data_IF_340098859666
#
_entry.id   IF_340098859666
#
_cell.length_a   1.000
_cell.length_b   1.000
_cell.length_c   1.000
_cell.angle_alpha   90.00
_cell.angle_beta   90.00
_cell.angle_gamma   90.00
#
_symmetry.space_group_name_H-M   'P 1'
#
loop_
_entity.id
_entity.type
_entity.pdbx_description
1 polymer ?
#
# COMPACT_ATOMS: atom_id res chain seq x y z
N UNK A 1 -35.39 29.89 70.47
CA UNK A 1 -35.37 31.42 69.10
C UNK A 1 -35.46 30.74 67.56
N UNK A 2 -36.32 30.80 66.87
CA UNK A 2 -36.36 30.43 65.42
C UNK A 2 -36.44 31.85 64.85
N UNK A 3 -36.21 32.33 63.56
CA UNK A 3 -35.11 32.33 62.88
C UNK A 3 -34.60 33.18 62.09
N UNK A 4 -33.77 32.83 60.80
CA UNK A 4 -34.36 33.75 59.67
C UNK A 4 -34.50 33.34 58.30
N UNK A 5 -34.90 32.21 57.85
CA UNK A 5 -34.67 31.43 56.42
C UNK A 5 -36.10 32.48 56.12
N UNK A 6 -36.89 33.11 56.62
CA UNK A 6 -37.91 33.66 55.82
C UNK A 6 -37.69 35.02 55.12
N UNK A 7 -36.19 35.28 55.48
CA UNK A 7 -35.82 37.37 54.96
C UNK A 7 -35.39 37.05 54.00
N UNK A 8 -34.48 35.65 53.69
CA UNK A 8 -33.91 35.39 52.23
C UNK A 8 -35.07 34.82 51.29
N UNK A 9 -36.19 34.26 51.65
CA UNK A 9 -36.65 33.82 50.85
C UNK A 9 -37.95 35.04 50.75
N UNK A 10 -37.87 35.98 51.17
CA UNK A 10 -38.70 36.85 50.73
C UNK A 10 -37.89 37.63 49.73
N UNK A 11 -36.68 38.15 49.85
CA UNK A 11 -35.57 38.51 49.37
C UNK A 11 -35.44 37.91 47.54
N UNK A 12 -35.33 36.96 47.88
CA UNK A 12 -35.71 35.94 46.74
C UNK A 12 -36.40 35.61 45.73
N UNK A 13 -37.68 36.15 45.95
CA UNK A 13 -39.05 36.20 45.68
C UNK A 13 -38.94 37.63 44.91
N UNK A 14 -38.83 39.11 45.55
CA UNK A 14 -38.28 39.94 45.28
C UNK A 14 -37.22 40.41 44.11
N UNK A 15 -36.41 39.66 44.15
CA UNK A 15 -35.16 39.35 42.95
C UNK A 15 -35.80 38.97 41.50
N UNK A 16 -36.47 37.89 41.85
CA UNK A 16 -36.99 36.91 40.29
C UNK A 16 -38.55 38.02 39.87
N UNK A 17 -39.48 38.66 40.88
CA UNK A 17 -40.08 38.99 40.26
C UNK A 17 -40.02 40.52 39.67
N UNK A 18 -38.69 41.29 40.13
CA UNK A 18 -37.98 42.05 39.22
C UNK A 18 -37.28 41.84 38.10
N UNK A 19 -36.86 40.83 37.47
CA UNK A 19 -36.46 40.64 37.19
C UNK A 19 -36.98 39.89 35.71
N UNK A 20 -38.01 39.00 36.21
CA UNK A 20 -39.15 38.56 34.88
C UNK A 20 -40.53 39.58 34.79
N UNK A 21 -40.40 40.83 35.95
CA UNK A 21 -40.92 42.34 35.47
C UNK A 21 -39.96 43.05 34.69
N UNK A 22 -38.62 42.69 34.47
CA UNK A 22 -37.80 44.00 33.55
C UNK A 22 -37.57 43.06 32.19
N UNK A 23 -38.07 41.76 31.85
CA UNK A 23 -38.29 41.40 30.75
C UNK A 23 -39.19 41.72 30.41
N UNK A 24 -40.55 41.55 30.92
CA UNK A 24 -41.70 42.04 30.04
C UNK A 24 -42.26 43.24 30.06
N UNK A 25 -41.41 44.09 30.63
CA UNK A 25 -41.78 45.76 30.31
C UNK A 25 -40.65 46.11 29.44
N UNK A 26 -39.84 45.82 29.39
CA UNK A 26 -38.61 46.02 28.28
C UNK A 26 -39.14 46.55 26.69
N UNK A 27 -39.77 45.46 26.03
CA UNK A 27 -40.56 46.02 24.83
C UNK A 27 -41.49 46.95 24.73
N UNK A 28 -41.80 47.39 26.11
CA UNK A 28 -42.94 48.59 25.71
C UNK A 28 -42.11 49.69 26.19
N UNK A 29 -41.47 49.88 27.32
CA UNK A 29 -40.86 51.04 27.35
C UNK A 29 -39.43 51.76 26.76
N UNK A 30 -39.10 50.85 25.72
CA UNK A 30 -38.13 51.23 24.39
C UNK A 30 -39.04 51.15 23.10
N UNK A 31 -39.53 52.41 23.21
CA UNK A 31 -40.36 52.74 21.78
C UNK A 31 -39.91 52.20 20.51
N UNK A 32 -40.92 51.50 20.12
CA UNK A 32 -41.04 50.85 18.61
C UNK A 32 -40.74 52.83 17.31
N UNK A 33 -39.61 52.85 17.55
CA UNK A 33 -39.61 53.23 15.91
C UNK A 33 -39.31 52.77 14.91
N UNK A 34 -41.17 52.45 14.46
CA UNK A 34 -41.29 51.65 13.16
C UNK A 34 -40.13 52.56 12.03
N UNK A 35 -39.06 52.14 11.51
CA UNK A 35 -38.10 52.48 10.99
C UNK A 35 -38.62 51.44 9.83
N UNK A 36 -39.07 52.68 8.24
CA UNK A 36 -39.55 52.20 7.59
C UNK A 36 -38.47 51.84 6.22
N UNK A 37 -38.59 50.61 5.35
CA UNK A 37 -38.24 50.60 4.54
C UNK A 37 -36.68 50.31 4.12
N UNK A 38 -35.77 49.65 4.56
CA UNK A 38 -34.56 48.91 4.25
C UNK A 38 -35.59 47.27 4.03
N UNK A 39 -35.94 46.93 2.55
CA UNK A 39 -35.62 45.78 1.78
C UNK A 39 -34.48 44.91 2.89
N UNK A 40 -34.58 43.80 3.73
CA UNK A 40 -33.21 42.98 3.82
C UNK A 40 -32.36 42.92 2.51
N UNK A 41 -31.62 43.68 3.48
CA UNK A 41 -30.13 43.72 1.76
C UNK A 41 -29.77 41.93 1.98
N UNK A 42 -30.75 41.42 0.64
CA UNK A 42 -30.18 40.04 0.58
C UNK A 42 -28.68 39.87 0.69
N UNK A 43 -27.87 40.05 1.97
CA UNK A 43 -26.48 39.57 2.24
C UNK A 43 -26.46 38.10 1.54
N UNK A 44 -26.51 38.46 0.15
CA UNK A 44 -25.73 37.01 -0.94
C UNK A 44 -24.12 36.57 -0.50
N UNK A 45 -24.30 36.13 1.14
CA UNK A 45 -22.78 35.91 1.52
C UNK A 45 -22.46 34.89 0.34
N UNK A 46 -21.33 34.85 -0.64
CA UNK A 46 -20.63 33.88 -1.74
C UNK A 46 -20.14 32.86 -0.98
N UNK A 47 -20.05 33.25 0.43
CA UNK A 47 -18.92 32.42 1.49
C UNK A 47 -19.89 31.43 2.09
N UNK A 48 -21.10 31.60 1.87
CA UNK A 48 -22.34 30.43 2.38
C UNK A 48 -23.16 29.98 1.37
N UNK A 49 -22.65 29.64 -0.01
CA UNK A 49 -23.29 29.13 -1.10
C UNK A 49 -22.61 27.42 -1.19
N UNK A 50 -23.53 26.91 -0.38
CA UNK A 50 -23.21 25.19 -0.01
C UNK A 50 -22.57 24.76 -1.38
N UNK A 51 -23.40 24.87 -2.49
CA UNK A 51 -23.16 24.65 -3.84
C UNK A 51 -21.54 25.20 -4.43
N UNK A 52 -20.95 25.74 -3.82
CA UNK A 52 -19.75 26.45 -4.22
C UNK A 52 -18.54 26.21 -3.65
N UNK A 53 -18.93 24.87 -2.07
CA UNK A 53 -17.50 24.75 -1.30
C UNK A 53 -17.66 22.97 -1.42
N UNK A 54 -18.65 22.60 -1.91
CA UNK A 54 -18.08 21.09 -2.21
C UNK A 54 -17.24 21.04 -3.76
N UNK A 55 -15.53 20.63 -3.15
CA UNK A 55 -15.03 20.29 -4.42
C UNK A 55 -15.51 19.16 -5.35
N UNK A 56 -14.94 19.31 -6.60
CA UNK A 56 -15.02 18.48 -7.66
C UNK A 56 -15.07 17.00 -7.32
N UNK A 57 -15.99 16.22 -7.38
CA UNK A 57 -15.82 14.30 -6.71
C UNK A 57 -14.97 14.11 -8.09
N UNK A 58 -13.99 13.25 -7.63
CA UNK A 58 -13.47 11.83 -9.05
C UNK A 58 -14.36 11.19 -8.66
N UNK A 59 -14.53 10.25 -9.95
CA UNK A 59 -15.45 9.51 -10.16
C UNK A 59 -15.07 8.12 -9.24
N UNK A 60 -15.85 7.44 -8.74
CA UNK A 60 -15.63 6.42 -8.07
C UNK A 60 -16.48 5.11 -8.52
N UNK A 61 -16.94 4.70 -10.00
CA UNK A 61 -17.75 4.16 -10.11
C UNK A 61 -17.14 3.05 -11.05
N UNK A 62 -17.28 1.59 -11.19
CA UNK A 62 -16.48 0.93 -12.17
C UNK A 62 -16.92 -0.62 -11.73
N UNK A 63 -16.09 -1.38 -12.10
CA UNK A 63 -15.74 -2.77 -12.18
C UNK A 63 -14.49 -3.03 -12.35
N UNK A 64 -13.87 -4.01 -11.64
CA UNK A 64 -12.58 -4.47 -11.77
C UNK A 64 -12.15 -6.01 -12.93
N UNK A 65 -11.94 -5.30 -13.94
CA UNK A 65 -11.80 -6.31 -15.27
C UNK A 65 -10.62 -6.85 -15.53
N UNK A 66 -10.16 -8.12 -15.88
CA UNK A 66 -9.15 -8.32 -16.03
C UNK A 66 -9.15 -8.50 -17.66
N UNK A 67 -8.11 -8.50 -18.89
CA UNK A 67 -8.14 -8.87 -20.04
C UNK A 67 -7.50 -10.13 -20.37
N UNK A 68 -6.66 -10.60 -19.40
CA UNK A 68 -5.78 -12.37 -20.02
C UNK A 68 -6.53 -12.84 -19.69
N UNK A 69 -6.83 -13.59 -20.48
CA UNK A 69 -7.62 -15.18 -20.74
C UNK A 69 -6.94 -16.40 -20.23
N UNK A 70 -5.68 -15.87 -19.35
CA UNK A 70 -5.12 -16.91 -18.70
C UNK A 70 -5.52 -17.51 -17.53
N UNK A 71 -5.44 -18.80 -17.05
CA UNK A 71 -6.03 -19.21 -16.00
C UNK A 71 -5.29 -20.76 -15.10
N UNK A 72 -6.22 -20.83 -14.04
CA UNK A 72 -4.94 -21.70 -13.19
C UNK A 72 -3.90 -21.42 -12.84
N UNK A 73 -3.47 -19.98 -13.06
CA UNK A 73 -2.00 -19.39 -12.19
C UNK A 73 -2.01 -19.31 -11.04
N UNK A 74 -0.84 -19.38 -10.02
CA UNK A 74 -0.84 -19.66 -8.70
C UNK A 74 -0.03 -18.60 -8.51
N UNK A 75 -0.79 -17.56 -7.63
CA UNK A 75 -0.28 -16.31 -7.41
C UNK A 75 0.61 -16.41 -5.43
N UNK A 76 1.34 -15.86 -5.39
CA UNK A 76 2.03 -15.87 -3.91
C UNK A 76 2.14 -14.99 -3.33
N UNK A 77 1.14 -14.40 -1.87
CA UNK A 77 1.31 -13.66 -1.41
C UNK A 77 2.31 -13.28 -0.73
N UNK A 78 2.82 -12.38 -0.24
CA UNK A 78 3.79 -12.66 0.91
C UNK A 78 2.92 -12.01 2.19
N UNK A 79 2.82 -12.51 3.28
CA UNK A 79 2.60 -12.11 4.80
C UNK A 79 3.33 -12.68 5.74
N UNK A 80 4.85 -13.08 5.35
CA UNK A 80 5.86 -13.52 6.04
C UNK A 80 6.52 -12.64 6.67
N UNK A 81 7.03 -11.28 6.00
CA UNK A 81 7.88 -10.39 6.24
C UNK A 81 7.05 -9.44 6.94
N UNK A 82 5.86 -9.25 8.07
CA UNK A 82 5.26 -8.25 8.86
C UNK A 82 4.70 -7.14 7.82
N UNK A 83 4.07 -7.90 6.46
CA UNK A 83 3.72 -6.84 5.37
C UNK A 83 2.66 -5.56 5.81
N UNK A 84 2.75 -4.91 5.54
CA UNK A 84 1.73 -3.48 5.69
C UNK A 84 0.74 -3.56 5.27
N UNK A 85 0.08 -4.30 4.64
CA UNK A 85 -1.41 -4.53 4.44
C UNK A 85 -1.73 -5.79 5.02
N UNK A 86 -3.07 -5.72 5.34
CA UNK A 86 -3.82 -6.89 5.44
C UNK A 86 -4.52 -8.26 3.99
N UNK A 87 -4.79 -8.97 4.39
CA UNK A 87 -5.26 -9.52 3.39
C UNK A 87 -6.78 -9.00 2.80
N UNK A 88 -7.71 -8.32 3.66
CA UNK A 88 -8.79 -7.56 3.78
C UNK A 88 -8.75 -6.26 2.86
N UNK A 89 -7.84 -6.02 2.85
CA UNK A 89 -7.11 -4.05 2.20
C UNK A 89 -7.07 -4.78 0.61
N UNK A 90 -6.39 -5.72 0.91
CA UNK A 90 -5.84 -6.68 -0.89
C UNK A 90 -7.26 -6.87 -1.55
N UNK A 91 -8.34 -7.40 -0.77
CA UNK A 91 -9.47 -7.77 -1.49
C UNK A 91 -9.89 -7.88 -2.59
N UNK A 92 -9.71 -6.09 -3.49
CA UNK A 92 -9.93 -6.22 -4.77
C UNK A 92 -9.01 -6.66 -5.50
N UNK A 93 -7.73 -6.72 -5.22
CA UNK A 93 -7.13 -7.54 -6.45
C UNK A 93 -6.91 -9.04 -6.57
N UNK A 94 -7.28 -9.38 -5.07
CA UNK A 94 -7.23 -11.14 -4.85
C UNK A 94 -8.44 -11.70 -5.06
N UNK A 95 -9.78 -11.15 -4.88
CA UNK A 95 -10.90 -11.37 -5.38
C UNK A 95 -11.19 -10.81 -6.80
N UNK A 96 -10.31 -10.37 -7.59
CA UNK A 96 -10.54 -10.05 -9.21
C UNK A 96 -9.88 -11.36 -9.66
N UNK A 97 -8.08 -11.42 -8.90
CA UNK A 97 -7.50 -12.56 -9.56
C UNK A 97 -8.35 -14.31 -9.76
N UNK A 98 -8.94 -14.24 -8.28
CA UNK A 98 -9.90 -15.47 -7.98
C UNK A 98 -10.80 -15.81 -8.71
N UNK A 99 -11.64 -14.82 -8.99
CA UNK A 99 -13.16 -14.91 -9.82
C UNK A 99 -12.85 -14.92 -11.28
N UNK A 100 -11.43 -14.41 -11.64
CA UNK A 100 -10.93 -14.81 -12.98
C UNK A 100 -10.19 -16.57 -12.93
N UNK A 101 -10.26 -17.17 -12.12
CA UNK A 101 -9.75 -18.83 -12.25
C UNK A 101 -7.93 -19.07 -11.47
N UNK A 102 -8.13 -17.95 -10.89
CA UNK A 102 -5.86 -18.39 -10.75
C UNK A 102 -6.34 -18.49 -8.71
N UNK A 103 -5.60 -19.09 -8.72
CA UNK A 103 -5.26 -19.44 -7.02
C UNK A 103 -4.40 -18.70 -6.07
N UNK A 104 -4.74 -18.22 -5.62
CA UNK A 104 -4.15 -17.32 -4.24
C UNK A 104 -3.46 -18.32 -3.12
N UNK A 105 -2.01 -17.84 -2.62
CA UNK A 105 -1.68 -18.91 -1.57
C UNK A 105 -0.84 -17.80 -0.99
N UNK A 106 -0.25 -18.36 0.03
CA UNK A 106 0.07 -16.98 1.19
C UNK A 106 1.30 -17.56 1.64
N UNK A 107 2.49 -16.44 2.03
CA UNK A 107 3.79 -17.48 1.89
C UNK A 107 3.62 -16.68 3.61
N UNK A 108 4.10 -17.65 4.19
CA UNK A 108 4.23 -16.94 6.21
C UNK A 108 5.69 -17.45 6.96
N UNK A 109 6.59 -18.00 6.24
CA UNK A 109 7.95 -18.06 6.72
C UNK A 109 7.84 -19.07 7.67
N UNK A 110 7.03 -19.93 8.23
CA UNK A 110 6.68 -20.63 9.11
C UNK A 110 7.01 -22.20 8.95
N UNK A 111 6.58 -23.37 7.77
CA UNK A 111 6.61 -24.46 7.40
C UNK A 111 7.43 -24.39 5.80
N UNK A 112 7.69 -23.95 5.15
CA UNK A 112 8.53 -23.95 3.80
C UNK A 112 9.57 -22.91 3.28
N UNK A 113 10.13 -22.80 3.04
CA UNK A 113 11.08 -21.50 2.22
C UNK A 113 10.01 -20.74 1.61
N UNK A 114 10.73 -19.69 1.23
CA UNK A 114 10.49 -18.43 0.24
C UNK A 114 10.59 -19.87 -1.25
N UNK A 115 11.87 -19.91 -1.75
CA UNK A 115 12.17 -20.73 -3.03
C UNK A 115 11.66 -21.98 -2.97
N UNK A 116 11.45 -22.63 -2.02
CA UNK A 116 9.81 -24.06 -2.22
C UNK A 116 8.48 -23.30 -2.24
N UNK A 117 8.08 -21.77 -2.05
CA UNK A 117 6.71 -21.68 -2.83
C UNK A 117 7.08 -20.70 -3.71
N UNK A 118 7.88 -20.22 -4.03
CA UNK A 118 7.85 -19.92 -5.37
C UNK A 118 8.15 -20.88 -6.37
N UNK A 119 8.76 -21.76 -6.18
CA UNK A 119 9.22 -23.17 -7.68
C UNK A 119 7.37 -23.06 -7.80
N UNK A 120 6.62 -23.45 -7.02
CA UNK A 120 5.66 -24.07 -7.06
C UNK A 120 4.34 -22.82 -7.36
N UNK A 121 5.01 -21.76 -7.80
CA UNK A 121 4.26 -19.99 -7.43
C UNK A 121 4.35 -19.44 -9.57
N UNK A 122 3.56 -18.83 -9.55
CA UNK A 122 3.93 -17.96 -11.29
C UNK A 122 3.87 -16.57 -10.88
N UNK A 123 3.38 -15.98 -9.92
CA UNK A 123 3.63 -14.52 -9.61
C UNK A 123 3.78 -14.60 -8.27
N UNK A 124 4.34 -13.67 -7.87
CA UNK A 124 4.78 -13.20 -6.12
C UNK A 124 4.24 -11.54 -6.06
N UNK A 125 3.47 -11.86 -5.30
CA UNK A 125 2.93 -10.13 -4.38
C UNK A 125 3.14 -9.91 -2.81
N UNK A 126 4.28 -8.65 -3.35
CA UNK A 126 5.07 -8.58 -2.25
C UNK A 126 4.68 -6.57 -1.64
N UNK A 127 3.59 -6.38 -0.59
CA UNK A 127 3.33 -5.39 -0.18
C UNK A 127 4.04 -4.63 1.31
N UNK A 128 4.42 -3.53 1.07
CA UNK A 128 4.81 -3.22 2.40
C UNK A 128 5.83 -3.93 3.16
N UNK A 129 7.11 -4.66 2.78
CA UNK A 129 7.47 -5.93 3.36
C UNK A 129 7.83 -5.01 4.64
N UNK A 130 8.21 -5.73 6.23
CA UNK A 130 8.76 -4.33 7.74
C UNK A 130 9.73 -5.21 7.63
N UNK A 131 10.03 -6.63 7.40
CA UNK A 131 11.33 -7.44 7.69
C UNK A 131 12.20 -7.35 6.24
N UNK A 132 13.57 -7.57 7.02
CA UNK A 132 14.33 -7.71 5.13
C UNK A 132 14.37 -9.64 5.15
N UNK A 133 13.96 -9.28 3.51
CA UNK A 133 14.59 -10.40 3.22
C UNK A 133 16.30 -10.79 2.85
N UNK A 134 16.27 -12.38 3.28
CA UNK A 134 17.43 -13.15 3.19
C UNK A 134 18.15 -12.90 1.77
N UNK A 135 19.28 -13.36 2.08
CA UNK A 135 20.31 -13.01 0.86
C UNK A 135 19.78 -14.62 0.27
N UNK A 136 19.65 -16.25 0.57
CA UNK A 136 18.91 -16.74 0.26
C UNK A 136 17.86 -16.77 -0.71
N UNK A 137 16.69 -16.02 0.16
CA UNK A 137 15.47 -15.60 -0.49
C UNK A 137 15.93 -14.41 -1.70
N UNK A 138 16.63 -13.54 -1.66
CA UNK A 138 16.87 -12.49 -2.76
C UNK A 138 17.26 -12.97 -4.27
N UNK A 139 18.02 -14.34 -3.82
CA UNK A 139 18.66 -14.92 -4.60
C UNK A 139 17.76 -15.55 -5.70
N UNK A 140 16.57 -16.13 -4.56
CA UNK A 140 15.64 -17.10 -5.28
C UNK A 140 14.53 -16.33 -5.80
N UNK A 141 13.97 -14.86 -5.06
CA UNK A 141 13.39 -14.02 -6.07
C UNK A 141 14.23 -13.53 -7.72
N UNK A 142 15.03 -13.03 -7.91
CA UNK A 142 15.76 -13.39 -8.59
C UNK A 142 15.85 -14.20 -10.03
N UNK A 143 16.23 -15.86 -9.53
CA UNK A 143 15.81 -16.73 -10.11
C UNK A 143 14.29 -17.30 -10.76
N UNK A 144 13.58 -16.54 -9.70
CA UNK A 144 12.51 -16.58 -10.16
C UNK A 144 11.59 -15.81 -11.29
N UNK A 145 12.53 -14.32 -10.69
CA UNK A 145 12.20 -13.20 -12.14
C UNK A 145 12.45 -13.37 -13.24
N UNK A 146 13.62 -14.09 -13.22
CA UNK A 146 14.82 -14.36 -14.50
C UNK A 146 14.25 -15.57 -15.03
N UNK A 147 12.94 -16.63 -14.42
CA UNK A 147 12.66 -17.93 -14.90
C UNK A 147 11.29 -17.42 -15.77
N UNK A 148 11.03 -16.36 -15.53
CA UNK A 148 9.52 -15.91 -16.22
C UNK A 148 8.64 -15.42 -15.04
N UNK A 149 9.22 -15.42 -13.83
CA UNK A 149 8.07 -15.14 -12.46
C UNK A 149 7.49 -14.08 -12.49
N UNK A 150 6.43 -13.42 -12.64
CA UNK A 150 6.14 -11.83 -12.03
C UNK A 150 6.05 -11.76 -11.17
N UNK A 151 6.57 -10.46 -10.89
CA UNK A 151 7.00 -9.43 -9.18
C UNK A 151 6.23 -8.35 -9.33
N UNK A 152 4.86 -8.38 -8.29
CA UNK A 152 4.63 -7.32 -8.24
C UNK A 152 5.23 -6.53 -6.52
N UNK A 153 5.85 -5.73 -6.49
CA UNK A 153 6.51 -5.40 -4.71
C UNK A 153 5.27 -3.68 -4.92
N UNK A 154 4.58 -3.49 -3.57
CA UNK A 154 3.88 -2.31 -4.00
C UNK A 154 4.62 -1.52 -2.49
N UNK A 155 5.00 -0.36 -2.22
CA UNK A 155 5.80 0.16 -0.99
C UNK A 155 5.57 1.51 -0.43
N UNK A 156 5.06 2.19 0.49
CA UNK A 156 4.94 2.87 0.92
C UNK A 156 5.71 3.82 1.77
N UNK A 157 5.47 5.40 2.48
CA UNK A 157 6.18 5.88 2.52
C UNK A 157 6.70 5.68 4.09
N UNK A 158 7.87 5.59 4.53
CA UNK A 158 7.80 5.29 6.00
C UNK A 158 6.66 6.15 7.32
N UNK A 159 6.27 5.61 8.42
CA UNK A 159 5.12 5.68 9.05
C UNK A 159 6.16 5.99 10.52
N UNK A 160 5.63 6.62 11.25
CA UNK A 160 5.69 6.77 12.39
C UNK A 160 4.89 6.17 14.13
N UNK A 161 5.55 4.91 13.96
CA UNK A 161 4.75 3.85 15.14
C UNK A 161 5.13 4.62 16.28
N UNK A 162 3.85 4.99 17.47
CA UNK A 162 4.03 4.98 18.64
C UNK A 162 4.60 3.99 19.74
N UNK A 163 5.19 3.12 20.02
CA UNK A 163 5.50 2.58 21.03
C UNK A 163 5.12 3.09 22.42
N UNK A 164 4.46 2.05 23.15
CA UNK A 164 4.56 2.49 24.66
C UNK A 164 3.18 3.79 25.06
N UNK A 165 2.71 3.68 26.03
CA UNK A 165 2.07 4.45 26.54
C UNK A 165 2.14 6.18 26.60
N UNK A 166 2.45 6.77 25.67
CA UNK A 166 2.68 8.39 25.48
C UNK A 166 2.29 9.05 27.20
N UNK A 167 1.27 8.65 27.17
CA UNK A 167 0.19 9.53 28.27
C UNK A 167 1.04 9.30 29.62
N UNK A 168 2.30 8.26 29.90
CA UNK A 168 2.96 8.57 30.79
C UNK A 168 4.59 8.51 30.91
N UNK A 169 4.82 9.44 29.57
CA UNK A 169 6.33 8.95 29.14
C UNK A 169 7.23 7.93 29.23
N UNK A 170 6.68 6.73 28.93
CA UNK A 170 7.27 5.31 28.67
C UNK A 170 7.15 5.45 27.14
N UNK A 171 7.07 5.72 26.30
CA UNK A 171 6.69 5.45 24.91
C UNK A 171 8.06 6.17 24.06
N UNK A 172 8.55 5.52 23.25
CA UNK A 172 8.81 6.40 22.16
C UNK A 172 8.36 6.16 20.86
N UNK A 173 8.48 7.38 19.65
CA UNK A 173 8.56 7.26 18.37
C UNK A 173 9.78 7.18 17.97
N UNK A 174 9.18 5.62 16.95
CA UNK A 174 10.34 4.83 16.31
C UNK A 174 9.77 5.05 15.01
N UNK A 175 10.24 5.34 14.03
CA UNK A 175 10.42 5.53 12.48
C UNK A 175 10.11 3.70 11.90
N UNK A 176 9.35 3.21 10.95
CA UNK A 176 9.49 2.11 10.88
C UNK A 176 9.02 2.26 9.15
N UNK A 177 9.85 1.68 8.38
CA UNK A 177 9.52 1.87 7.03
C UNK A 177 10.02 0.37 6.42
N UNK A 178 9.08 0.67 5.30
CA UNK A 178 8.74 -0.67 4.33
C UNK A 178 10.45 -1.18 4.40
N UNK A 179 10.84 -2.56 3.64
CA UNK A 179 12.26 -3.13 3.29
C UNK A 179 12.45 -3.05 1.89
N UNK A 180 11.66 -2.91 1.42
CA UNK A 180 11.61 -2.54 -0.22
C UNK A 180 12.48 -2.50 -0.84
N UNK A 181 13.55 -1.91 -0.56
CA UNK A 181 15.00 -1.52 -0.81
C UNK A 181 15.84 -2.46 -1.53
N UNK A 182 15.96 -3.66 -0.83
CA UNK A 182 16.63 -5.05 -1.63
C UNK A 182 15.61 -5.91 -2.31
N UNK A 183 14.90 -5.86 -2.62
CA UNK A 183 13.95 -6.16 -3.63
C UNK A 183 13.88 -5.53 -4.76
N UNK A 184 14.03 -4.07 -4.87
CA UNK A 184 14.07 -3.13 -5.98
C UNK A 184 15.62 -3.16 -6.57
N UNK A 185 16.50 -3.02 -5.97
CA UNK A 185 18.31 -2.58 -6.31
C UNK A 185 18.05 -3.56 -7.32
N UNK A 186 18.36 -4.76 -7.51
CA UNK A 186 19.04 -5.66 -8.83
C UNK A 186 17.87 -5.86 -9.86
N UNK A 187 17.12 -4.33 -9.90
CA UNK A 187 16.04 -4.23 -11.11
C UNK A 187 16.37 -2.84 -11.40
N UNK A 188 17.17 -2.28 -10.70
CA UNK A 188 17.42 -0.80 -11.12
C UNK A 188 16.08 0.04 -10.51
N UNK A 189 15.48 -0.30 -9.32
CA UNK A 189 14.47 0.11 -8.90
C UNK A 189 14.91 0.60 -7.72
N UNK A 190 14.47 1.84 -7.23
CA UNK A 190 14.75 2.27 -5.96
C UNK A 190 13.29 3.29 -5.59
N UNK A 191 13.20 3.07 -4.05
CA UNK A 191 12.07 3.52 -3.29
C UNK A 191 12.73 4.96 -2.95
N UNK A 192 11.74 6.34 -3.18
CA UNK A 192 12.56 7.48 -2.81
C UNK A 192 12.08 7.43 -1.04
N UNK A 193 12.73 8.34 -0.31
CA UNK A 193 11.89 8.94 1.01
C UNK A 193 10.85 10.42 0.83
N UNK A 194 10.50 10.08 1.48
CA UNK A 194 9.06 10.77 1.64
C UNK A 194 7.97 10.62 0.61
N UNK A 195 6.88 11.12 0.85
CA UNK A 195 6.08 11.07 -0.09
C UNK A 195 5.47 12.40 -1.28
N UNK A 196 4.64 11.94 -2.30
CA UNK A 196 4.27 12.93 -3.43
C UNK A 196 3.57 13.66 -2.77
N UNK A 197 2.99 15.14 -3.22
CA UNK A 197 2.16 16.25 -2.75
C UNK A 197 1.76 16.66 -4.13
N UNK A 198 0.35 17.07 -4.12
CA UNK A 198 0.15 18.48 -5.33
C UNK A 198 -0.94 19.46 -4.71
N UNK A 199 -0.53 20.57 -4.80
CA UNK A 199 -1.38 21.77 -4.26
C UNK A 199 -2.68 22.03 -5.22
N UNK A 200 -2.39 22.09 -6.46
CA UNK A 200 -3.49 22.55 -6.99
C UNK A 200 -4.07 21.24 -7.90
N UNK A 201 -3.57 20.41 -8.32
CA UNK A 201 -4.13 19.56 -8.87
C UNK A 201 -4.54 18.14 -8.24
N UNK A 202 -5.22 17.65 -6.89
CA UNK A 202 -5.38 16.42 -6.53
C UNK A 202 -6.66 16.28 -5.96
N UNK A 203 -6.85 14.95 -5.50
CA UNK A 203 -8.26 14.44 -5.41
C UNK A 203 -8.03 14.61 -3.87
N UNK A 204 -8.89 16.09 -3.54
CA UNK A 204 -9.35 16.71 -2.76
C UNK A 204 -8.48 16.69 -1.45
N UNK A 205 -7.55 16.12 -1.50
CA UNK A 205 -6.44 16.16 -0.10
C UNK A 205 -4.76 15.93 -1.30
N UNK A 206 -4.03 17.20 -0.97
CA UNK A 206 -2.94 17.55 -0.99
C UNK A 206 -1.69 16.19 -1.66
N UNK A 207 -2.09 15.14 -0.83
CA UNK A 207 -1.17 14.11 -1.11
C UNK A 207 -1.55 12.96 -1.50
N UNK A 208 -3.20 12.96 -1.87
CA UNK A 208 -3.75 11.94 -3.11
C UNK A 208 -3.88 12.75 -3.98
N UNK A 209 -2.32 12.55 -4.82
CA UNK A 209 -1.74 13.01 -6.13
C UNK A 209 -2.21 12.52 -7.45
N UNK A 210 -2.90 12.98 -8.99
CA UNK A 210 -2.75 12.13 -9.81
C UNK A 210 -1.84 11.47 -10.46
N UNK A 211 -1.97 10.73 -10.97
CA UNK A 211 -0.71 10.32 -11.75
C UNK A 211 -1.31 9.99 -13.20
N UNK A 212 -0.39 9.78 -14.37
CA UNK A 212 -1.00 9.88 -16.03
C UNK A 212 0.16 8.90 -16.86
N UNK A 213 -0.20 8.21 -17.85
CA UNK A 213 0.80 7.65 -18.22
C UNK A 213 1.81 8.09 -19.06
N UNK A 214 3.25 7.80 -18.14
CA UNK A 214 4.47 9.07 -19.58
C UNK A 214 5.18 7.31 -20.14
N UNK A 215 4.22 6.25 -20.41
CA UNK A 215 4.61 5.58 -21.60
C UNK A 215 3.59 4.12 -21.94
N UNK A 216 3.19 3.75 -23.43
CA UNK A 216 2.29 3.22 -23.38
C UNK A 216 2.96 2.17 -23.29
N UNK A 217 2.34 0.71 -22.10
CA UNK A 217 2.16 -0.38 -22.13
C UNK A 217 1.24 -0.96 -21.62
N UNK A 218 1.14 -2.63 -21.47
CA UNK A 218 0.45 -3.03 -20.62
C UNK A 218 -0.55 -2.75 -19.25
N UNK A 219 0.63 -1.92 -18.20
CA UNK A 219 0.19 -1.75 -17.39
C UNK A 219 -0.73 0.00 -17.14
N UNK A 220 -0.91 0.46 -18.23
CA UNK A 220 -1.65 1.62 -18.96
C UNK A 220 -2.15 1.78 -19.75
N UNK A 221 -2.94 0.34 -20.31
CA UNK A 221 -4.28 0.52 -21.53
C UNK A 221 -5.20 0.41 -20.30
N UNK A 222 -6.20 1.46 -20.97
CA UNK A 222 -7.55 2.26 -20.53
C UNK A 222 -7.23 3.33 -19.83
N UNK A 223 -5.91 2.98 -18.87
CA UNK A 223 -5.57 4.01 -17.50
C UNK A 223 -5.46 5.51 -18.39
N UNK A 224 -6.60 6.55 -18.08
CA UNK A 224 -6.26 8.17 -18.59
C UNK A 224 -5.99 8.96 -17.25
N UNK A 225 -5.80 8.46 -15.93
CA UNK A 225 -5.41 8.85 -14.71
C UNK A 225 -5.85 8.34 -13.53
N UNK A 226 -4.76 7.87 -12.36
CA UNK A 226 -5.19 7.24 -11.03
C UNK A 226 -4.89 8.57 -10.11
N UNK A 227 -5.69 7.87 -8.44
CA UNK A 227 -5.71 8.63 -7.87
C UNK A 227 -4.08 7.52 -6.91
N UNK A 228 -2.93 8.42 -6.58
CA UNK A 228 -2.33 7.73 -5.46
C UNK A 228 -2.08 8.49 -3.94
N UNK A 229 -2.35 7.95 -3.05
CA UNK A 229 -2.18 8.32 -1.78
C UNK A 229 -0.66 8.45 -1.36
N UNK A 230 -0.60 9.75 -0.60
CA UNK A 230 1.15 9.73 -0.41
C UNK A 230 1.32 8.50 -0.75
N UNK A 231 2.06 8.51 -1.89
CA UNK A 231 2.90 7.93 -2.78
C UNK A 231 4.09 8.23 -2.76
N UNK A 232 5.21 7.44 -2.65
CA UNK A 232 6.86 7.23 -2.72
C UNK A 232 6.94 7.31 -4.29
N UNK A 233 7.90 8.43 -4.54
CA UNK A 233 8.66 8.56 -6.10
C UNK A 233 9.71 7.24 -6.42
N UNK A 234 9.21 6.61 -6.75
CA UNK A 234 10.36 5.69 -7.91
C UNK A 234 10.92 5.80 -8.42
N UNK A 235 12.22 5.67 -8.05
CA UNK A 235 13.51 5.97 -8.76
C UNK A 235 14.36 5.00 -9.80
N UNK A 236 14.69 5.32 -11.07
CA UNK A 236 15.05 4.51 -11.65
C UNK A 236 15.86 5.13 -13.00
N UNK A 237 17.19 4.02 -13.51
CA UNK A 237 17.36 5.37 -14.60
C UNK A 237 16.82 4.07 -15.69
N UNK A 238 17.09 3.00 -16.25
CA UNK A 238 16.79 2.02 -17.40
C UNK A 238 15.01 1.54 -17.40
N UNK A 239 14.44 1.42 -15.92
CA UNK A 239 13.15 0.94 -16.27
C UNK A 239 12.41 2.20 -17.00
N UNK A 240 10.94 1.18 -17.08
CA UNK A 240 9.87 2.38 -17.93
C UNK A 240 9.09 2.32 -16.73
N UNK A 241 9.24 3.88 -16.53
CA UNK A 241 7.95 4.72 -15.65
C UNK A 241 6.93 4.51 -16.51
N UNK A 242 5.88 3.89 -15.98
CA UNK A 242 4.43 3.34 -16.28
C UNK A 242 3.81 4.50 -16.13
N UNK A 243 3.69 4.83 -15.19
CA UNK A 243 2.74 6.21 -14.33
C UNK A 243 3.63 7.46 -13.74
N UNK A 244 3.22 8.29 -14.03
CA UNK A 244 4.34 9.69 -13.21
C UNK A 244 2.81 10.52 -12.66
N UNK A 245 3.57 11.17 -11.57
CA UNK A 245 2.41 12.70 -11.24
C UNK A 245 2.60 13.19 -12.07
N UNK A 246 1.01 14.23 -12.13
CA UNK A 246 0.85 15.48 -13.01
C UNK A 246 1.97 16.44 -12.56
N UNK A 247 1.67 17.12 -13.54
CA UNK A 247 1.91 18.84 -12.95
C UNK A 247 1.71 19.75 -11.77
N UNK A 248 3.00 20.26 -11.35
CA UNK A 248 2.73 20.83 -10.06
C UNK A 248 2.79 19.69 -8.78
N UNK A 249 3.45 18.23 -8.90
CA UNK A 249 3.78 16.95 -8.34
C UNK A 249 5.32 18.19 -7.80
N UNK A 250 4.87 17.72 -6.23
CA UNK A 250 6.18 18.38 -5.66
C UNK A 250 6.78 16.65 -4.03
N UNK A 251 8.09 16.97 -4.37
CA UNK A 251 8.18 15.70 -3.12
C UNK A 251 8.50 16.07 -1.76
N UNK A 252 7.77 16.08 -0.80
CA UNK A 252 7.62 16.37 0.72
C UNK A 252 8.95 16.65 1.12
N UNK A 253 10.32 15.73 0.76
CA UNK A 253 11.84 15.87 1.21
C UNK A 253 12.34 17.26 1.37
N UNK A 254 12.55 17.40 0.14
CA UNK A 254 12.83 18.61 -0.66
C UNK A 254 12.32 19.73 -1.22
N UNK A 255 10.70 19.64 -1.19
CA UNK A 255 9.66 20.50 -1.88
C UNK A 255 9.92 20.87 -3.44
N UNK A 256 10.85 19.87 -4.27
CA UNK A 256 10.98 20.35 -5.45
C UNK A 256 10.09 19.44 -6.38
N UNK A 257 9.32 20.40 -7.18
CA UNK A 257 8.55 19.97 -8.38
C UNK A 257 8.97 19.00 -9.31
N UNK A 258 8.49 17.97 -9.91
CA UNK A 258 8.79 17.30 -10.57
C UNK A 258 8.38 15.94 -11.59
N UNK A 259 8.81 15.25 -12.13
CA UNK A 259 7.89 14.44 -13.04
C UNK A 259 8.29 13.27 -12.16
N UNK A 260 7.46 13.16 -11.01
CA UNK A 260 7.98 11.80 -10.32
C UNK A 260 7.42 10.62 -10.56
N UNK A 261 8.14 9.16 -11.18
CA UNK A 261 7.23 7.87 -11.20
C UNK A 261 6.38 7.50 -10.02
N UNK A 262 5.49 6.98 -10.34
CA UNK A 262 4.71 6.25 -8.65
C UNK A 262 5.09 4.59 -9.24
N UNK A 263 4.44 4.32 -10.83
CA UNK A 263 4.74 2.88 -11.00
C UNK A 263 5.98 2.90 -11.96
N UNK A 264 6.78 2.24 -12.44
CA UNK A 264 7.76 1.36 -12.91
C UNK A 264 7.90 -0.08 -12.84
N UNK A 265 8.32 -0.46 -14.79
CA UNK A 265 8.31 -1.10 -14.77
C UNK A 265 9.51 -1.88 -15.33
N UNK A 266 10.40 -2.95 -14.70
CA UNK A 266 12.03 -3.99 -15.15
C UNK A 266 11.57 -5.05 -15.29
N UNK A 267 11.66 -5.41 -16.83
CA UNK A 267 11.16 -6.60 -17.28
C UNK A 267 9.74 -8.01 -16.24
N UNK A 268 10.02 -8.59 -15.43
CA UNK A 268 9.73 -9.44 -15.34
C UNK A 268 8.81 -8.69 -13.66
N UNK A 269 9.53 -7.37 -13.20
CA UNK A 269 9.32 -6.51 -11.67
C UNK A 269 8.46 -5.26 -12.07
N UNK A 270 7.36 -5.19 -11.46
CA UNK A 270 6.65 -3.91 -11.60
C UNK A 270 6.69 -3.36 -10.04
N UNK A 271 6.62 -2.45 -9.60
CA UNK A 271 7.13 -1.73 -8.61
C UNK A 271 6.34 -0.25 -8.31
N UNK A 272 5.07 -0.13 -7.34
CA UNK A 272 4.53 0.38 -7.42
C UNK A 272 4.31 1.40 -5.98
N UNK A 273 4.76 2.68 -5.75
CA UNK A 273 4.91 3.56 -4.76
C UNK A 273 3.93 4.00 -3.79
N UNK A 274 2.96 3.26 -3.68
CA UNK A 274 1.59 3.43 -3.02
C UNK A 274 1.39 1.74 -2.85
N UNK A 275 0.05 1.89 -1.71
CA UNK A 275 -0.47 0.32 -1.40
C UNK A 275 -1.73 0.67 -1.30
N UNK A 276 -2.33 2.13 -0.55
CA UNK A 276 -3.92 2.71 -0.68
C UNK A 276 -4.97 2.57 -2.17
N UNK A 277 -4.46 2.44 -2.73
CA UNK A 277 -4.83 2.68 -4.29
C UNK A 277 -5.55 1.55 -4.59
N UNK A 278 -5.59 0.22 -4.06
CA UNK A 278 -5.78 -0.65 -4.11
C UNK A 278 -7.34 -1.37 -2.97
N UNK A 279 -6.94 -0.76 -2.16
CA UNK A 279 -7.97 -0.83 -1.14
C UNK A 279 -9.32 -0.64 -1.41
N UNK A 280 -9.95 -0.98 -0.67
CA UNK A 280 -11.63 -0.92 -1.39
C UNK A 280 -12.53 0.42 -1.17
N UNK A 281 -11.54 1.32 -0.26
CA UNK A 281 -12.29 2.78 -0.18
C UNK A 281 -11.28 3.32 -1.36
N UNK A 282 -10.51 3.28 -1.60
CA UNK A 282 -10.05 3.79 -3.06
C UNK A 282 -9.91 3.17 -4.32
N UNK A 283 -9.99 2.02 -4.61
CA UNK A 283 -10.06 1.20 -5.47
C UNK A 283 -10.78 1.17 -6.90
N UNK A 284 -11.72 2.62 -6.74
CA UNK A 284 -12.46 3.05 -7.87
C UNK A 284 -12.59 4.22 -8.22
N UNK A 285 -11.01 4.83 -7.42
CA UNK A 285 -10.73 6.19 -7.52
C UNK A 285 -10.57 6.89 -9.04
N UNK A 286 -10.94 7.55 -9.47
CA UNK A 286 -10.80 7.55 -11.21
C UNK A 286 -10.36 6.29 -11.91
N UNK A 287 -9.46 6.16 -12.32
CA UNK A 287 -8.97 4.74 -13.35
C UNK A 287 -8.22 3.77 -11.88
N UNK A 288 -8.10 3.54 -11.35
CA UNK A 288 -7.71 2.66 -9.91
C UNK A 288 -8.13 1.55 -10.29
N UNK A 289 -9.55 1.12 -10.99
CA UNK A 289 -9.85 -0.37 -11.19
C UNK A 289 -8.73 -0.66 -12.20
N UNK A 290 -9.14 0.26 -13.14
CA UNK A 290 -8.68 -0.29 -14.31
C UNK A 290 -6.73 -0.48 -14.25
N UNK A 291 -5.93 0.67 -13.32
CA UNK A 291 -4.93 -0.07 -13.02
C UNK A 291 -4.48 -1.52 -12.05
N UNK A 292 -5.45 -1.80 -11.47
CA UNK A 292 -5.42 -3.26 -10.45
C UNK A 292 -6.17 -4.35 -11.43
N UNK A 293 -6.65 -3.70 -12.27
CA UNK A 293 -6.76 -5.15 -13.93
C UNK A 293 -5.82 -5.16 -14.23
N UNK A 294 -4.91 -4.02 -14.84
CA UNK A 294 -3.92 -4.43 -15.67
C UNK A 294 -2.35 -4.62 -14.63
N UNK A 295 -2.72 -4.84 -13.45
CA UNK A 295 -1.89 -5.10 -12.28
C UNK A 295 -2.00 -6.51 -12.06
N UNK A 296 -3.30 -7.47 -12.73
CA UNK A 296 -3.71 -8.48 -12.53
C UNK A 296 -3.30 -9.26 -13.79
N UNK A 297 -3.27 -9.00 -14.77
CA UNK A 297 -3.18 -9.29 -15.87
C UNK A 297 -1.43 -9.94 -16.23
N UNK A 298 -0.69 -8.43 -15.99
CA UNK A 298 0.43 -8.25 -15.35
C UNK A 298 1.04 -9.80 -14.47
N UNK A 299 0.36 -9.75 -13.20
CA UNK A 299 0.53 -10.96 -12.25
C UNK A 299 0.59 -12.79 -13.37
N UNK A 300 -0.72 -12.77 -14.08
CA UNK A 300 -0.38 -14.07 -14.76
C UNK A 300 -0.03 -14.27 -16.03
N UNK A 301 0.12 -13.11 -16.65
CA UNK A 301 0.74 -13.06 -18.15
C UNK A 301 2.18 -13.63 -18.14
N UNK A 302 2.87 -14.09 -17.13
CA UNK A 302 3.90 -14.98 -16.99
C UNK A 302 4.27 -15.64 -17.43
N UNK A 303 5.01 -16.19 -18.08
CA UNK A 303 5.73 -17.66 -18.57
C UNK A 303 7.05 -18.25 -18.07
N UNK A 304 6.36 -18.38 -16.48
CA UNK A 304 7.69 -18.87 -15.28
C UNK A 304 8.20 -19.97 -15.85
N UNK A 305 9.46 -20.55 -16.56
CA UNK A 305 10.13 -21.93 -16.57
C UNK A 305 9.67 -22.40 -15.05
N UNK A 306 9.60 -23.97 -15.62
CA UNK A 306 9.02 -24.82 -14.12
C UNK A 306 10.40 -25.31 -13.18
N UNK A 307 10.27 -25.56 -11.90
CA UNK A 307 11.43 -25.65 -11.24
C UNK A 307 12.58 -25.28 -10.69
N UNK A 308 12.35 -23.13 -11.19
CA UNK A 308 13.28 -22.09 -10.43
C UNK A 308 12.27 -21.59 -9.46
N UNK A 309 12.68 -21.24 -8.21
CA UNK A 309 13.84 -21.25 -7.85
C UNK A 309 14.45 -22.53 -7.40
N UNK A 310 15.78 -22.80 -8.11
CA UNK A 310 16.44 -24.15 -8.25
C UNK A 310 16.31 -24.86 -6.98
N UNK A 311 16.39 -26.29 -6.81
CA UNK A 311 16.36 -27.09 -5.31
C UNK A 311 17.75 -26.97 -4.86
N UNK A 312 17.60 -26.83 -3.36
CA UNK A 312 18.86 -27.18 -2.71
C UNK A 312 20.03 -28.51 -3.34
N UNK A 313 20.96 -27.79 -3.80
CA UNK A 313 21.65 -29.25 -4.09
C UNK A 313 21.78 -29.76 -5.48
N UNK A 314 20.70 -28.58 -6.40
CA UNK A 314 20.79 -29.08 -7.51
C UNK A 314 21.48 -29.08 -9.13
N UNK A 315 23.00 -28.09 -8.08
CA UNK A 315 23.95 -27.72 -9.10
C UNK A 315 25.38 -28.56 -8.05
N UNK A 316 24.75 -29.60 -7.11
CA UNK A 316 26.29 -30.53 -7.01
C UNK A 316 26.21 -31.35 -7.86
N UNK A 317 27.58 -31.34 -8.17
CA UNK A 317 27.69 -32.76 -9.42
C UNK A 317 27.46 -33.97 -8.34
N UNK A 318 26.17 -34.93 -9.24
CA UNK A 318 26.14 -36.18 -8.79
C UNK A 318 26.78 -36.94 -8.42
N UNK A 319 27.28 -37.04 -7.24
CA UNK A 319 28.18 -37.79 -7.07
C UNK A 319 27.87 -39.41 -7.35
N UNK A 320 28.87 -40.27 -8.16
CA UNK A 320 28.93 -41.57 -8.73
C UNK A 320 27.98 -42.37 -7.97
N UNK A 321 27.28 -43.68 -8.19
CA UNK A 321 26.67 -44.57 -7.50
C UNK A 321 27.98 -44.60 -6.76
N UNK A 322 28.40 -45.24 -5.50
CA UNK A 322 29.48 -45.89 -5.00
C UNK A 322 27.92 -46.89 -5.29
N UNK A 323 28.58 -48.09 -6.35
CA UNK A 323 28.29 -48.97 -6.42
C UNK A 323 29.49 -49.92 -6.62
N UNK A 324 28.82 -50.64 -5.33
CA UNK A 324 30.02 -52.50 -5.13
C UNK A 324 30.37 -52.69 -3.93
N UNK A 325 30.03 -53.27 -2.81
CA UNK A 325 30.57 -54.27 -1.68
C UNK A 325 32.10 -54.95 -2.39
N UNK A 326 32.93 -53.84 -2.59
CA UNK A 326 34.08 -54.49 -2.81
C UNK A 326 34.93 -55.09 -1.11
N UNK A 327 35.34 -56.17 -1.23
CA UNK A 327 35.39 -56.93 -0.33
C UNK A 327 36.80 -56.53 0.34
N UNK A 328 37.18 -56.08 1.09
CA UNK A 328 38.62 -56.02 1.34
C UNK A 328 39.98 -56.82 1.20
N UNK A 329 41.11 -56.83 0.55
CA UNK A 329 41.91 -57.32 -0.27
C UNK A 329 42.42 -58.47 1.03
N UNK A 330 42.25 -59.98 0.50
CA UNK A 330 42.60 -60.92 1.58
C UNK A 330 44.15 -60.96 1.29
N UNK A 331 45.31 -60.96 2.02
CA UNK A 331 46.17 -60.83 1.86
C UNK A 331 46.48 -62.33 1.27
N UNK A 332 47.82 -62.32 0.42
CA UNK A 332 48.27 -63.10 -0.38
C UNK A 332 48.58 -64.76 1.04
N UNK A 333 48.54 -65.97 0.38
CA UNK A 333 48.41 -66.62 1.40
C UNK A 333 50.31 -67.33 1.28
N UNK A 334 50.89 -66.92 2.32
CA UNK A 334 52.45 -67.16 2.80
C UNK A 334 52.84 -68.67 2.29
N UNK A 335 54.26 -68.80 1.25
CA UNK A 335 54.57 -70.03 1.29
C UNK A 335 55.31 -71.19 1.86
N UNK A 336 54.94 -72.07 2.28
CA UNK A 336 55.19 -73.33 3.08
C UNK A 336 56.54 -73.82 2.84
N UNK A 337 57.90 -73.74 3.53
CA UNK A 337 59.09 -74.24 3.66
C UNK A 337 58.90 -75.89 3.04
N UNK A 338 59.15 -75.88 2.34
CA UNK A 338 59.71 -77.67 1.75
C UNK A 338 60.28 -77.91 2.66
N UNK A 339 60.57 -79.20 2.82
CA UNK A 339 61.32 -79.91 4.10
C UNK A 339 62.91 -80.19 3.32
N UNK A 340 63.81 -80.41 4.20
CA UNK A 340 65.09 -80.49 4.08
C UNK A 340 65.43 -82.02 4.73
#
# INVERSE_FOLDING_TARGET
>A
MSAPNSRLAAVFVVIVAVIVGGAAVAPYALGSEADAGSDPVDVENQQFQPGTILPDETPEEGEITMDSDATGKTILVDVGHQNGVSETELEPLLSTLAENGHRIRFYRGQRTSLNESLRSADAFLVVSPREKFTSDELAGVEAFTDAGGRMLVMGEPPSVQVSGGILFGLGGLQETGPQTASLGSDYGIAYGSGYLYNMETNDNNYKSVFAEPAATTDLTTGVDRVVMREAVPIRTADATRALVGVDGTHLSTTRDPGTYAVVARSGNVTAVGDTDFVTRENAFDADNEVLIGNLADFLVDGEKRSGAPAEPGADEPQRPPTGGNGGAPTPPPRPTPAPA
#
